data_IF_757884286858
#
_entry.id   IF_757884286858
#
_cell.length_a   1.000
_cell.length_b   1.000
_cell.length_c   1.000
_cell.angle_alpha   90.00
_cell.angle_beta   90.00
_cell.angle_gamma   90.00
#
_symmetry.space_group_name_H-M   'P 1'
#
loop_
_entity.id
_entity.type
_entity.pdbx_description
1 polymer ?
#
# COMPACT_ATOMS: atom_id res chain seq x y z
N UNK A 1 15.71 21.73 -16.99
CA UNK A 1 14.77 22.56 -17.48
C UNK A 1 14.16 22.60 -18.73
N UNK A 2 14.90 23.15 -19.89
CA UNK A 2 14.76 23.41 -21.16
C UNK A 2 13.58 22.57 -21.68
N UNK A 3 13.36 21.26 -21.89
CA UNK A 3 12.25 20.38 -22.23
C UNK A 3 11.41 20.62 -21.30
N UNK A 4 11.24 20.72 -20.30
CA UNK A 4 9.47 21.07 -19.84
C UNK A 4 9.33 22.19 -19.85
N UNK A 5 9.79 23.19 -20.48
CA UNK A 5 9.35 24.42 -20.89
C UNK A 5 8.45 24.19 -22.12
N UNK A 6 9.57 23.55 -23.08
CA UNK A 6 8.69 23.26 -24.43
C UNK A 6 7.90 22.30 -24.48
N UNK A 7 7.59 21.61 -23.69
CA UNK A 7 6.71 20.71 -23.29
C UNK A 7 4.80 21.17 -23.05
N UNK A 8 5.91 22.17 -21.87
CA UNK A 8 4.37 23.22 -21.40
C UNK A 8 3.97 24.31 -22.85
N UNK A 9 5.10 24.79 -23.48
CA UNK A 9 4.87 25.62 -24.44
C UNK A 9 3.94 25.28 -25.28
N UNK A 10 3.98 23.33 -25.95
CA UNK A 10 3.48 23.05 -26.90
C UNK A 10 1.83 23.10 -25.93
N UNK A 11 1.85 22.47 -24.83
CA UNK A 11 0.08 21.99 -24.45
C UNK A 11 -0.02 23.17 -24.64
N UNK A 12 0.52 24.57 -23.79
CA UNK A 12 -0.30 25.98 -24.04
C UNK A 12 -0.89 26.41 -25.92
N UNK A 13 -0.09 25.60 -26.44
CA UNK A 13 -0.53 26.21 -27.85
C UNK A 13 -1.99 24.93 -27.96
N UNK A 14 -1.28 24.17 -28.18
CA UNK A 14 -2.92 23.29 -28.68
C UNK A 14 -4.08 23.48 -28.16
N UNK A 15 -4.10 24.46 -26.38
CA UNK A 15 -5.00 24.88 -25.75
C UNK A 15 -5.75 26.17 -26.47
N UNK A 16 -4.67 26.86 -27.16
CA UNK A 16 -5.14 28.18 -27.76
C UNK A 16 -4.11 29.46 -26.64
N UNK A 17 -3.95 28.67 -26.25
CA UNK A 17 -3.09 29.99 -24.71
C UNK A 17 -1.58 30.54 -25.28
N UNK A 18 -1.62 30.69 -26.12
CA UNK A 18 -0.32 30.66 -27.27
C UNK A 18 0.53 31.73 -25.58
N UNK A 19 1.34 31.67 -24.90
CA UNK A 19 2.07 32.36 -24.13
C UNK A 19 1.33 33.18 -23.05
N UNK A 20 -0.39 32.74 -23.02
CA UNK A 20 -0.80 33.33 -21.89
C UNK A 20 -0.56 32.79 -20.34
N UNK A 21 -0.49 33.88 -19.35
CA UNK A 21 -0.53 32.94 -17.96
C UNK A 21 -2.26 33.17 -17.47
N UNK A 22 -2.04 31.88 -16.80
CA UNK A 22 -3.56 32.17 -16.42
C UNK A 22 -3.72 33.11 -15.28
N UNK A 23 -4.69 33.77 -15.63
CA UNK A 23 -5.61 34.99 -14.68
C UNK A 23 -5.66 34.41 -13.87
N UNK A 24 -5.87 35.68 -12.53
CA UNK A 24 -6.42 35.15 -11.51
C UNK A 24 -7.55 34.49 -11.34
N UNK A 25 -8.85 34.73 -11.82
CA UNK A 25 -9.96 34.18 -11.92
C UNK A 25 -9.78 32.72 -12.25
N UNK A 26 -8.87 32.40 -13.17
CA UNK A 26 -8.88 31.13 -13.48
C UNK A 26 -7.89 30.12 -12.33
N UNK A 27 -7.04 30.68 -12.16
CA UNK A 27 -6.50 29.87 -10.65
C UNK A 27 -7.44 29.74 -9.32
N UNK A 28 -7.82 30.99 -9.53
CA UNK A 28 -9.35 30.54 -8.19
C UNK A 28 -10.03 29.42 -8.19
N UNK A 29 -10.63 29.24 -9.55
CA UNK A 29 -11.71 28.31 -9.76
C UNK A 29 -10.81 27.71 -9.92
N UNK A 30 -9.66 26.98 -10.27
CA UNK A 30 -9.11 25.75 -9.90
C UNK A 30 -8.97 25.41 -9.32
N UNK A 31 -8.24 26.24 -8.15
CA UNK A 31 -7.75 25.99 -6.02
C UNK A 31 -9.38 25.72 -5.73
N UNK A 32 -10.56 26.22 -6.14
CA UNK A 32 -12.14 26.02 -5.67
C UNK A 32 -12.30 24.43 -5.81
N UNK A 33 -11.97 24.03 -7.09
CA UNK A 33 -12.40 22.99 -8.05
C UNK A 33 -11.86 21.87 -6.83
N UNK A 34 -10.23 22.28 -6.91
CA UNK A 34 -9.40 20.96 -5.90
C UNK A 34 -10.00 21.43 -4.66
N UNK A 35 -10.09 22.30 -4.38
CA UNK A 35 -10.66 22.15 -2.69
C UNK A 35 -12.09 21.38 -2.18
N UNK A 36 -12.79 20.95 -3.37
CA UNK A 36 -14.15 20.71 -3.38
C UNK A 36 -13.93 18.99 -2.99
N UNK A 37 -12.57 18.26 -3.33
CA UNK A 37 -12.44 17.26 -3.65
C UNK A 37 -13.75 16.28 -4.36
N UNK A 38 -14.46 16.39 -5.24
CA UNK A 38 -15.58 15.99 -5.85
C UNK A 38 -15.21 14.33 -6.16
N UNK A 39 -16.19 13.52 -5.89
CA UNK A 39 -16.12 11.99 -5.84
C UNK A 39 -16.47 11.90 -6.83
N UNK A 40 -16.32 10.89 -7.77
CA UNK A 40 -16.83 10.53 -8.88
C UNK A 40 -17.63 9.78 -8.74
N UNK A 41 -18.16 8.89 -10.01
CA UNK A 41 -19.42 8.21 -9.66
C UNK A 41 -18.63 6.63 -9.43
N UNK A 42 -19.42 6.58 -8.16
CA UNK A 42 -19.23 4.89 -7.56
C UNK A 42 -19.72 4.10 -7.99
N UNK A 43 -18.84 2.86 -8.22
CA UNK A 43 -19.99 1.48 -7.98
C UNK A 43 -20.54 1.34 -7.06
N UNK A 44 -21.75 0.55 -7.02
CA UNK A 44 -22.98 0.35 -5.80
C UNK A 44 -21.89 -0.89 -4.65
N UNK A 45 -21.71 -0.05 -3.75
CA UNK A 45 -20.86 -1.06 -2.70
C UNK A 45 -21.89 -1.72 -1.58
N UNK A 46 -22.37 -2.51 -1.23
CA UNK A 46 -23.22 -2.72 -0.19
C UNK A 46 -22.01 -2.75 0.92
N UNK A 47 -22.04 -2.10 1.87
CA UNK A 47 -21.48 -2.01 3.57
C UNK A 47 -21.95 -3.11 4.04
N UNK A 48 -20.61 -3.63 4.41
CA UNK A 48 -20.61 -5.03 4.88
C UNK A 48 -20.70 -4.98 6.25
N UNK A 49 -21.65 -5.46 7.42
CA UNK A 49 -21.85 -5.42 9.02
C UNK A 49 -20.69 -5.83 9.26
N UNK A 50 -19.73 -6.43 9.02
CA UNK A 50 -18.16 -6.76 9.31
C UNK A 50 -17.40 -6.41 8.28
N UNK A 51 -17.02 -5.78 8.60
CA UNK A 51 -15.76 -4.85 7.58
C UNK A 51 -14.45 -5.91 7.66
N UNK A 52 -14.16 -6.04 8.64
CA UNK A 52 -12.93 -7.37 8.92
C UNK A 52 -13.05 -8.66 8.14
N UNK A 53 -14.45 -9.29 7.94
CA UNK A 53 -15.01 -10.43 7.72
C UNK A 53 -14.64 -9.89 5.56
N UNK A 54 -15.40 -9.05 5.77
CA UNK A 54 -14.97 -8.41 4.22
C UNK A 54 -13.39 -8.04 3.42
N UNK A 55 -12.81 -8.00 4.27
CA UNK A 55 -11.49 -7.48 4.01
C UNK A 55 -10.80 -8.69 3.94
N UNK A 56 -11.42 -10.07 4.92
CA UNK A 56 -10.59 -11.27 4.48
C UNK A 56 -11.07 -11.75 3.38
N UNK A 57 -12.50 -11.99 3.16
CA UNK A 57 -12.98 -12.28 2.00
C UNK A 57 -12.48 -11.95 0.71
N UNK A 58 -11.95 -10.71 0.44
CA UNK A 58 -11.27 -10.14 -0.35
C UNK A 58 -9.51 -10.49 -0.27
N UNK A 59 -9.09 -10.58 0.47
CA UNK A 59 -7.76 -11.10 1.19
C UNK A 59 -7.85 -12.27 0.30
N UNK A 60 -8.74 -13.47 0.34
CA UNK A 60 -8.76 -14.91 -0.46
C UNK A 60 -8.82 -14.52 -1.77
N UNK A 61 -10.11 -14.20 -1.89
CA UNK A 61 -9.90 -13.67 -3.64
C UNK A 61 -8.46 -13.28 -4.46
N UNK A 62 -8.13 -12.57 -3.54
CA UNK A 62 -7.05 -11.95 -4.33
C UNK A 62 -5.37 -12.49 -4.22
N UNK A 63 -5.76 -13.94 -3.33
CA UNK A 63 -4.25 -14.92 -3.43
C UNK A 63 -3.63 -13.91 -1.93
N UNK A 64 -4.14 -13.11 -1.34
CA UNK A 64 -3.59 -12.89 -0.41
C UNK A 64 -4.16 -13.40 0.90
N UNK A 65 -2.85 -14.40 1.86
CA UNK A 65 -3.35 -15.14 2.78
C UNK A 65 -3.05 -13.79 4.35
N UNK A 66 -3.82 -14.58 4.93
CA UNK A 66 -4.64 -13.75 6.66
C UNK A 66 -3.77 -14.76 7.90
N UNK A 67 -3.89 -13.85 8.69
CA UNK A 67 -4.30 -14.51 10.11
C UNK A 67 -4.65 -13.44 11.15
N UNK A 68 -5.05 -13.94 12.35
CA UNK A 68 -5.28 -12.98 13.21
C UNK A 68 -4.84 -13.61 14.26
N UNK A 69 -4.19 -12.59 15.20
CA UNK A 69 -3.07 -12.45 16.07
C UNK A 69 -4.29 -11.52 17.47
N UNK A 70 -3.74 -12.31 18.94
CA UNK A 70 -4.45 -11.22 19.85
C UNK A 70 -4.14 -10.32 20.48
N UNK A 71 -2.83 -10.11 19.95
CA UNK A 71 -1.81 -8.48 20.36
C UNK A 71 -0.32 -8.72 19.24
N UNK A 72 -0.18 -7.70 19.14
CA UNK A 72 1.35 -6.95 18.56
C UNK A 72 2.08 -8.49 18.82
N UNK A 73 2.46 -8.35 20.10
CA UNK A 73 3.43 -9.32 20.46
C UNK A 73 3.34 -10.69 19.98
N UNK A 74 2.46 -10.65 19.61
CA UNK A 74 2.17 -12.38 18.89
C UNK A 74 2.58 -12.23 17.42
N UNK A 75 2.99 -11.39 16.94
CA UNK A 75 3.32 -10.96 15.40
C UNK A 75 4.67 -11.92 14.87
N UNK A 76 5.28 -12.10 15.75
CA UNK A 76 6.55 -12.58 15.54
C UNK A 76 6.32 -14.13 15.23
N UNK A 77 5.85 -14.73 16.28
CA UNK A 77 5.46 -15.47 16.34
C UNK A 77 4.92 -16.47 14.76
N UNK A 78 3.65 -15.59 14.58
CA UNK A 78 2.71 -16.13 13.39
C UNK A 78 3.66 -15.88 12.06
N UNK A 79 4.25 -14.67 12.14
CA UNK A 79 5.08 -14.69 11.14
C UNK A 79 6.43 -15.74 11.11
N UNK A 80 7.12 -16.58 11.98
CA UNK A 80 7.61 -17.86 12.10
C UNK A 80 6.72 -18.77 11.36
N UNK A 81 5.63 -18.84 11.94
CA UNK A 81 4.60 -20.08 11.58
C UNK A 81 4.45 -20.05 10.06
N UNK A 82 4.13 -18.66 9.48
CA UNK A 82 4.07 -18.53 8.29
C UNK A 82 5.77 -18.61 7.05
N UNK A 83 6.34 -18.30 7.54
CA UNK A 83 7.25 -18.78 7.01
C UNK A 83 7.92 -20.05 7.42
N UNK A 84 8.12 -20.49 8.46
CA UNK A 84 7.91 -22.27 8.39
C UNK A 84 7.15 -23.32 7.47
N UNK A 85 5.80 -22.83 7.08
CA UNK A 85 5.10 -23.31 6.53
C UNK A 85 5.10 -23.49 4.71
N UNK A 86 5.84 -21.81 4.58
CA UNK A 86 6.39 -21.87 2.81
C UNK A 86 7.59 -22.35 3.14
N UNK A 87 8.50 -22.74 3.86
CA UNK A 87 9.91 -23.67 3.58
C UNK A 87 10.41 -22.22 3.40
N UNK A 88 10.12 -20.87 3.84
CA UNK A 88 11.23 -19.77 3.51
C UNK A 88 12.20 -19.69 4.70
N UNK A 89 13.08 -18.90 4.16
CA UNK A 89 14.17 -18.48 5.31
C UNK A 89 13.67 -17.85 6.51
N UNK A 90 14.21 -18.26 7.67
CA UNK A 90 13.71 -17.32 8.81
C UNK A 90 14.02 -15.78 9.09
N UNK A 91 14.38 -14.96 8.02
CA UNK A 91 14.77 -13.95 8.25
C UNK A 91 13.63 -12.91 7.38
N UNK A 92 13.79 -11.68 7.94
CA UNK A 92 13.05 -10.18 7.58
C UNK A 92 13.22 -8.96 7.49
N UNK A 93 13.79 -9.04 6.56
CA UNK A 93 13.48 -6.96 6.60
C UNK A 93 12.64 -6.16 6.80
N UNK A 94 12.40 -5.19 7.87
CA UNK A 94 11.23 -4.91 8.18
C UNK A 94 11.48 -3.52 8.72
N UNK A 95 10.28 -2.47 9.15
CA UNK A 95 10.00 -1.27 9.18
C UNK A 95 10.20 -1.18 11.08
N UNK A 96 11.08 -0.30 11.05
CA UNK A 96 11.77 -0.11 12.93
C UNK A 96 10.57 0.10 13.83
N UNK A 97 9.33 0.28 13.37
CA UNK A 97 8.12 0.56 13.98
C UNK A 97 8.02 -1.11 15.09
N UNK A 98 8.07 -2.27 14.39
CA UNK A 98 8.43 -3.55 14.78
C UNK A 98 9.97 -4.43 15.31
N UNK A 99 10.46 -3.51 15.30
CA UNK A 99 11.67 -4.00 15.66
C UNK A 99 12.43 -4.59 17.17
N UNK A 100 11.14 -3.92 17.81
CA UNK A 100 11.23 -3.77 19.40
C UNK A 100 10.20 -5.18 19.81
N UNK A 101 10.04 -5.78 18.90
CA UNK A 101 9.18 -7.24 19.36
C UNK A 101 10.17 -8.13 19.48
N UNK A 102 9.89 -9.25 20.13
CA UNK A 102 10.64 -10.57 20.27
C UNK A 102 11.11 -11.44 19.10
N UNK A 103 11.67 -11.07 18.10
CA UNK A 103 12.11 -11.65 16.61
C UNK A 103 12.82 -12.75 17.54
N UNK A 104 13.62 -12.55 17.96
CA UNK A 104 14.75 -13.44 18.40
C UNK A 104 14.13 -15.12 19.18
N UNK A 105 13.04 -14.65 20.17
CA UNK A 105 12.66 -15.98 20.64
C UNK A 105 12.00 -16.66 19.72
N UNK A 106 11.17 -15.73 18.79
CA UNK A 106 10.45 -16.44 17.63
C UNK A 106 11.28 -17.07 16.38
N UNK A 107 12.67 -17.33 17.23
CA UNK A 107 13.71 -17.46 16.06
C UNK A 107 13.86 -17.09 14.77
N UNK A 108 13.92 -15.77 14.53
CA UNK A 108 13.58 -14.95 13.09
C UNK A 108 14.59 -14.01 13.67
N UNK A 109 15.86 -13.82 12.17
CA UNK A 109 16.48 -12.84 12.23
C UNK A 109 15.63 -11.39 11.77
N UNK A 110 15.05 -10.43 12.75
CA UNK A 110 15.25 -9.03 11.98
C UNK A 110 15.93 -7.93 12.01
N UNK A 111 15.86 -7.52 10.37
CA UNK A 111 16.46 -6.44 10.23
C UNK A 111 16.11 -5.06 10.23
N UNK A 112 15.81 -4.40 10.71
CA UNK A 112 15.69 -2.79 10.97
C UNK A 112 16.32 -2.21 9.73
N UNK A 113 16.02 -2.06 8.97
CA UNK A 113 16.51 -1.16 7.60
C UNK A 113 15.74 -1.62 5.82
N UNK A 114 15.86 -0.76 5.12
CA UNK A 114 15.11 -1.17 3.80
C UNK A 114 15.58 -2.15 3.30
N UNK A 115 14.72 -3.46 2.43
CA UNK A 115 15.12 -4.24 2.16
C UNK A 115 15.68 -4.31 0.61
N UNK A 116 16.71 -5.29 0.49
CA UNK A 116 17.72 -4.92 -0.11
C UNK A 116 17.97 -6.43 -1.35
N UNK A 117 18.51 -6.60 -2.09
CA UNK A 117 18.36 -7.84 -3.37
C UNK A 117 18.50 -9.01 -2.30
N UNK A 118 19.30 -9.39 -1.38
CA UNK A 118 19.24 -10.80 -0.62
C UNK A 118 18.39 -10.91 0.18
N UNK A 119 17.35 -10.02 0.84
CA UNK A 119 15.92 -10.14 1.30
C UNK A 119 15.16 -10.77 0.78
N UNK A 120 14.62 -11.81 1.29
CA UNK A 120 13.20 -13.07 0.25
C UNK A 120 11.84 -12.71 1.29
N UNK A 121 12.10 -11.76 2.08
CA UNK A 121 10.65 -11.20 3.41
C UNK A 121 10.83 -10.04 3.93
N UNK A 122 10.28 -9.29 3.18
CA UNK A 122 9.88 -7.56 3.81
C UNK A 122 8.74 -7.92 4.77
N UNK A 123 8.73 -7.10 5.57
CA UNK A 123 7.61 -6.52 6.84
C UNK A 123 7.34 -5.17 7.35
N UNK A 124 6.39 -4.83 6.79
CA UNK A 124 5.72 -3.47 7.04
C UNK A 124 4.59 -3.33 7.84
N UNK A 125 4.19 -2.22 8.43
CA UNK A 125 2.69 -1.90 8.32
C UNK A 125 1.97 -1.48 7.30
N UNK A 126 0.46 -0.86 7.77
CA UNK A 126 -0.19 -0.07 6.67
C UNK A 126 -0.81 0.97 7.17
N UNK A 127 -0.83 1.91 6.67
CA UNK A 127 -1.77 2.81 6.86
C UNK A 127 -3.15 2.88 7.18
N UNK A 128 -3.50 2.51 6.17
CA UNK A 128 -4.73 1.73 6.60
C UNK A 128 -5.13 0.65 5.38
N UNK A 129 -5.88 -0.39 5.85
CA UNK A 129 -6.75 -1.42 4.99
C UNK A 129 -8.22 -1.23 4.32
N UNK A 130 -8.60 -1.66 3.19
CA UNK A 130 -9.87 -1.20 2.63
C UNK A 130 -10.57 -2.61 1.90
N UNK A 131 -11.63 -2.34 2.53
CA UNK A 131 -12.43 -3.77 3.04
C UNK A 131 -12.99 -4.70 1.65
N UNK A 132 -13.55 -2.92 0.78
CA UNK A 132 -13.86 -3.30 -0.36
C UNK A 132 -12.86 -4.04 -1.10
N UNK A 133 -11.88 -3.96 -1.50
CA UNK A 133 -10.87 -4.64 -2.66
C UNK A 133 -9.62 -5.71 -1.78
N UNK A 134 -9.44 -5.49 -0.50
CA UNK A 134 -8.52 -6.13 0.24
C UNK A 134 -7.79 -5.89 0.16
N UNK A 135 -7.23 -4.16 -0.04
CA UNK A 135 -6.61 -3.38 -0.24
C UNK A 135 -5.40 -2.80 0.96
N UNK A 136 -4.33 -3.04 1.05
CA UNK A 136 -3.57 -2.22 1.61
C UNK A 136 -3.03 -1.36 1.41
N UNK A 137 -3.12 0.32 2.08
CA UNK A 137 -2.46 1.56 1.91
C UNK A 137 -0.88 1.52 2.76
N UNK A 138 -0.10 1.29 1.60
CA UNK A 138 0.92 2.32 2.63
C UNK A 138 1.51 3.26 2.01
N UNK A 139 2.29 4.30 3.14
CA UNK A 139 2.59 6.01 2.88
C UNK A 139 4.08 5.66 2.85
N UNK A 140 5.06 6.35 1.90
CA UNK A 140 6.40 6.48 2.24
C UNK A 140 6.80 7.66 2.71
N UNK A 141 7.95 7.02 3.98
CA UNK A 141 8.62 8.27 4.60
C UNK A 141 10.05 7.80 5.06
N UNK A 142 10.66 8.48 5.84
CA UNK A 142 11.97 7.77 5.77
C UNK A 142 12.19 6.86 7.09
N UNK A 143 10.89 6.58 7.62
CA UNK A 143 10.68 5.47 8.95
C UNK A 143 9.71 4.26 8.14
N UNK A 144 9.41 4.46 6.99
CA UNK A 144 8.69 3.42 6.57
C UNK A 144 8.87 3.30 4.36
N UNK A 145 9.96 2.53 4.50
CA UNK A 145 10.73 2.52 2.99
C UNK A 145 10.11 1.93 2.23
N UNK A 146 10.05 2.19 1.68
CA UNK A 146 8.88 1.35 0.24
C UNK A 146 9.31 0.11 -0.02
N UNK A 147 10.50 -0.54 0.05
CA UNK A 147 11.27 -1.11 -0.83
C UNK A 147 11.07 -2.61 0.18
N UNK A 148 10.93 -2.46 1.51
CA UNK A 148 10.17 -3.66 2.72
C UNK A 148 8.88 -4.26 1.69
N UNK A 149 7.68 -3.21 0.93
CA UNK A 149 6.96 -4.07 0.39
C UNK A 149 6.70 -4.33 -1.05
N UNK A 150 7.99 -3.91 -1.84
CA UNK A 150 7.64 -4.40 -3.25
C UNK A 150 9.00 -5.11 -3.93
N UNK A 151 10.27 -5.06 -2.53
CA UNK A 151 11.53 -5.75 -3.38
C UNK A 151 11.71 -7.37 -3.19
N UNK A 152 11.00 -8.18 -1.92
CA UNK A 152 11.15 -9.27 -1.51
C UNK A 152 10.15 -10.08 -2.23
N UNK A 153 10.23 -11.53 -2.58
CA UNK A 153 9.13 -12.27 -2.73
C UNK A 153 7.59 -12.24 -1.94
N UNK A 154 8.10 -12.17 -0.91
CA UNK A 154 7.09 -11.97 0.12
C UNK A 154 7.23 -11.06 1.16
N UNK A 155 5.60 -10.31 1.03
CA UNK A 155 5.64 -8.95 1.45
C UNK A 155 4.82 -9.65 3.34
N UNK A 156 4.97 -9.16 3.88
CA UNK A 156 4.46 -9.69 5.10
C UNK A 156 3.86 -7.89 5.94
N UNK A 157 2.59 -8.09 6.30
CA UNK A 157 2.07 -6.52 6.52
C UNK A 157 1.02 -6.78 7.83
N UNK A 158 0.89 -6.03 8.61
CA UNK A 158 0.98 -6.02 10.16
C UNK A 158 -0.53 -5.11 9.65
N UNK A 159 -1.53 -5.08 10.18
CA UNK A 159 -2.87 -4.73 9.79
C UNK A 159 -3.17 -4.14 11.10
N UNK A 160 -3.58 -3.38 11.63
CA UNK A 160 -4.62 -3.13 12.62
C UNK A 160 -6.08 -2.84 12.00
N UNK A 161 -6.99 -3.82 12.71
CA UNK A 161 -7.99 -3.82 12.50
C UNK A 161 -9.33 -2.91 12.69
N UNK A 162 -8.48 -2.19 13.64
CA UNK A 162 -9.57 -0.50 13.62
C UNK A 162 -9.06 -0.17 12.27
N UNK A 163 -8.34 -0.06 11.73
CA UNK A 163 -7.72 0.79 10.33
C UNK A 163 -8.19 -0.07 9.18
N UNK A 164 -9.17 -0.63 9.53
CA UNK A 164 -9.86 -1.06 8.07
C UNK A 164 -11.16 -0.52 7.86
N UNK A 165 -11.23 0.04 6.94
CA UNK A 165 -12.27 0.61 6.27
C UNK A 165 -12.79 0.34 4.89
N UNK A 166 -14.16 0.74 4.75
CA UNK A 166 -14.98 0.03 3.73
C UNK A 166 -14.56 0.47 2.15
N UNK A 167 -14.04 1.69 2.36
CA UNK A 167 -14.14 2.26 0.32
C UNK A 167 -12.67 2.99 0.61
N UNK A 168 -12.29 2.71 -0.78
CA UNK A 168 -11.14 3.74 -1.41
C UNK A 168 -11.65 5.22 -0.85
N UNK A 169 -12.33 5.90 -0.87
CA UNK A 169 -12.75 6.76 -0.71
C UNK A 169 -12.99 7.43 0.89
N UNK A 170 -13.10 6.69 1.55
CA UNK A 170 -12.90 6.38 3.09
C UNK A 170 -11.26 6.65 3.45
N UNK A 171 -10.48 5.76 2.62
CA UNK A 171 -9.10 5.92 2.50
C UNK A 171 -8.46 6.91 2.32
N UNK A 172 -8.60 7.59 0.88
CA UNK A 172 -8.42 9.01 0.66
C UNK A 172 -9.08 9.81 1.67
N UNK A 173 -10.13 9.97 2.15
CA UNK A 173 -10.52 10.61 3.79
C UNK A 173 -9.78 11.24 4.94
N UNK A 174 -9.62 10.03 5.02
CA UNK A 174 -8.44 9.40 6.37
C UNK A 174 -7.22 9.93 5.97
N UNK A 175 -6.25 9.90 4.54
CA UNK A 175 -5.27 10.64 4.20
C UNK A 175 -5.46 11.93 4.16
N UNK A 176 -6.03 12.15 4.15
CA UNK A 176 -6.26 14.29 4.14
C UNK A 176 -6.54 14.93 5.37
N UNK A 177 -7.47 13.59 6.17
CA UNK A 177 -7.70 14.05 7.52
C UNK A 177 -6.21 14.05 8.57
N UNK A 178 -5.88 12.96 8.19
CA UNK A 178 -4.32 12.95 9.01
C UNK A 178 -2.95 13.58 8.75
N UNK A 179 -3.06 13.22 7.39
CA UNK A 179 -1.80 13.51 6.80
C UNK A 179 -1.62 14.93 6.25
N UNK A 180 -2.74 15.12 5.40
CA UNK A 180 -3.15 16.57 4.29
C UNK A 180 -2.44 16.26 3.23
N UNK A 181 -0.56 16.61 3.24
CA UNK A 181 -0.48 16.34 1.57
C UNK A 181 -0.12 15.22 1.55
N UNK A 182 -0.50 14.60 0.44
CA UNK A 182 0.35 13.06 0.25
C UNK A 182 1.76 12.84 -0.23
N UNK A 183 2.35 12.13 0.80
CA UNK A 183 3.76 11.75 0.74
C UNK A 183 4.69 11.23 -0.87
N UNK A 184 5.47 11.20 -0.73
CA UNK A 184 6.28 11.13 -2.12
C UNK A 184 5.79 10.13 -3.13
N UNK A 185 5.28 9.00 -2.48
CA UNK A 185 4.41 8.27 -2.75
C UNK A 185 3.40 7.12 -1.71
N UNK A 186 2.55 6.41 -2.30
CA UNK A 186 1.26 5.97 -2.19
C UNK A 186 1.44 4.74 -2.86
N UNK A 187 1.02 3.75 -1.65
CA UNK A 187 0.75 2.60 -2.86
C UNK A 187 -0.40 1.59 -2.14
N UNK A 188 -0.96 0.92 -2.98
CA UNK A 188 -1.86 0.34 -3.27
C UNK A 188 -1.48 -1.70 -3.03
N UNK A 189 -1.45 -2.02 -2.92
CA UNK A 189 -0.98 -3.19 -2.13
C UNK A 189 -2.69 -3.65 -2.69
N UNK A 190 -2.79 -4.50 -3.51
CA UNK A 190 -4.19 -5.54 -3.58
C UNK A 190 -3.94 -6.93 -4.19
N UNK A 191 -3.09 -7.85 -3.27
CA UNK A 191 -2.65 -9.29 -3.80
C UNK A 191 -1.40 -9.20 -3.89
N UNK A 192 -0.86 -10.40 -4.19
CA UNK A 192 0.50 -10.72 -5.23
C UNK A 192 0.11 -9.95 -6.69
N UNK A 193 2.05 -9.55 -6.86
CA UNK A 193 2.11 -8.54 -7.91
C UNK A 193 1.66 -9.66 -9.40
N UNK A 194 0.74 -9.35 -10.70
CA UNK A 194 0.12 -9.81 -11.39
C UNK A 194 0.72 -8.84 -12.39
N UNK A 195 1.19 -9.53 -13.69
CA UNK A 195 1.48 -8.50 -15.02
C UNK A 195 0.83 -9.56 -16.02
N UNK A 196 0.10 -9.28 -17.07
CA UNK A 196 0.01 -9.93 -18.35
C UNK A 196 0.80 -9.00 -19.33
N UNK A 197 2.01 -8.47 -19.28
CA UNK A 197 2.39 -8.03 -20.39
C UNK A 197 3.22 -8.66 -21.29
N UNK A 198 3.33 -10.08 -20.96
CA UNK A 198 3.81 -10.71 -22.25
C UNK A 198 3.05 -12.18 -22.61
N UNK A 199 2.35 -11.82 -23.35
CA UNK A 199 1.78 -13.01 -24.57
C UNK A 199 0.45 -12.98 -23.76
N UNK A 200 0.01 -11.89 -23.40
CA UNK A 200 -1.20 -12.18 -22.13
C UNK A 200 -1.32 -13.35 -21.23
N UNK A 201 -0.12 -13.50 -20.59
CA UNK A 201 0.07 -14.80 -19.93
C UNK A 201 0.19 -14.06 -18.47
N UNK A 202 -0.78 -14.71 -17.45
CA UNK A 202 -0.79 -13.93 -16.12
C UNK A 202 0.49 -14.45 -15.46
N UNK A 203 1.29 -13.69 -15.59
CA UNK A 203 2.99 -13.91 -14.59
C UNK A 203 2.51 -13.40 -13.41
N UNK A 204 2.82 -14.30 -11.92
CA UNK A 204 2.77 -13.89 -10.65
C UNK A 204 4.27 -13.05 -10.11
N UNK A 205 4.24 -12.51 -9.59
CA UNK A 205 5.69 -11.82 -8.67
C UNK A 205 6.82 -11.33 -10.03
N UNK A 206 6.28 -10.77 -11.10
CA UNK A 206 7.53 -10.10 -12.15
C UNK A 206 7.87 -8.57 -11.82
N UNK A 207 7.38 -7.91 -10.82
CA UNK A 207 7.04 -6.32 -10.77
C UNK A 207 7.08 -6.28 -8.97
N UNK A 208 6.78 -7.05 -8.61
CA UNK A 208 6.48 -6.92 -6.98
C UNK A 208 6.26 -8.75 -6.09
N UNK A 209 6.22 -8.64 -5.27
CA UNK A 209 5.67 -9.81 -4.46
C UNK A 209 4.81 -11.15 -4.78
N UNK A 210 5.31 -12.03 -4.70
CA UNK A 210 5.05 -13.50 -5.72
C UNK A 210 4.53 -13.81 -4.26
N UNK A 211 3.85 -13.35 -2.94
CA UNK A 211 3.29 -13.35 -2.04
C UNK A 211 3.13 -12.80 -1.05
N UNK A 212 1.60 -12.84 -0.37
CA UNK A 212 1.25 -11.60 0.56
C UNK A 212 0.92 -11.98 2.22
N UNK A 213 1.23 -11.88 2.73
CA UNK A 213 0.33 -12.21 3.96
C UNK A 213 -0.02 -11.20 5.26
N UNK A 214 -1.05 -11.26 5.06
CA UNK A 214 -1.91 -10.09 6.11
C UNK A 214 -2.00 -10.44 7.32
N UNK A 215 -0.95 -9.80 8.60
CA UNK A 215 -0.91 -10.37 10.29
C UNK A 215 -1.84 -8.98 10.65
N UNK A 216 -3.24 -9.77 11.18
CA UNK A 216 -4.17 -8.91 11.77
C UNK A 216 -4.29 -8.91 12.80
N UNK A 217 -3.94 -7.25 13.37
CA UNK A 217 -3.90 -7.45 15.09
C UNK A 217 -4.86 -6.35 15.60
N UNK A 218 -5.53 -6.38 16.64
CA UNK A 218 -6.95 -5.49 16.97
C UNK A 218 -6.50 -4.02 17.01
#
# INVERSE_FOLDING_TARGET
MAARKGILARIRKAQGRDGAEPTAAELAAVRAAIARHEVGPQPPFAHAPDRLAQFRKECDRLGTTHATVSSLAEVPAEVARYLAAGALAPAVAGWGEFAALDWAGAGIEYRDRPAGAGDATGLTGCFCAIAETGTLLLLSSPATPKLNALLPETHVCVVRASRVLDTMEDAFALLRAEVGEPPRATFFVSGPSRTADIEQTIVIGAHGPYRVHAVIVP
#
